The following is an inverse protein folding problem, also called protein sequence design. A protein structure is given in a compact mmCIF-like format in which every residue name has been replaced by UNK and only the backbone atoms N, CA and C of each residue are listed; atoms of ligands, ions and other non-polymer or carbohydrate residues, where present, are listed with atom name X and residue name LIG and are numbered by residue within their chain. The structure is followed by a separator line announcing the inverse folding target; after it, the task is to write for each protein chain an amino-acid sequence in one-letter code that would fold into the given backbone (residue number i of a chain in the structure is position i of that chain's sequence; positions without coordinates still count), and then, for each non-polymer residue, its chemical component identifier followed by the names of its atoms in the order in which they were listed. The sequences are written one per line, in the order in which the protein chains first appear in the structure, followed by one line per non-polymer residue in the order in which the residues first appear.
data_IF_685425121703
#
_entry.id   IF_685425121703
#
_cell.length_a   1.000
_cell.length_b   1.000
_cell.length_c   1.000
_cell.angle_alpha   90.00
_cell.angle_beta   90.00
_cell.angle_gamma   90.00
#
_symmetry.space_group_name_H-M   'P 1'
#
loop_
_entity.id
_entity.type
_entity.pdbx_description
1 polymer ?
#
# COMPACT_ATOMS: atom_id res chain seq x y z
N UNK A 1 -0.79 -12.09 -5.29
CA UNK A 1 0.54 -12.51 -5.66
C UNK A 1 1.72 -11.69 -4.38
N UNK A 2 1.75 -10.29 -4.48
CA UNK A 2 2.43 -9.55 -3.16
C UNK A 2 2.58 -10.24 -1.76
N UNK A 3 1.65 -10.97 -1.42
CA UNK A 3 1.26 -11.44 -0.33
C UNK A 3 2.34 -12.66 -0.22
N UNK A 4 1.97 -13.43 -1.58
CA UNK A 4 2.68 -14.84 -1.43
C UNK A 4 4.09 -14.60 -1.81
N UNK A 5 4.70 -13.39 -2.14
CA UNK A 5 5.89 -12.86 -2.34
C UNK A 5 6.76 -12.95 -1.33
N UNK A 6 5.98 -11.90 -0.09
CA UNK A 6 6.22 -11.83 0.96
C UNK A 6 6.87 -12.57 2.44
N UNK A 7 5.29 -13.70 2.31
CA UNK A 7 5.66 -14.62 3.00
C UNK A 7 6.79 -15.89 2.83
N UNK A 8 6.70 -15.76 0.85
CA UNK A 8 8.08 -16.43 0.99
C UNK A 8 8.96 -16.13 1.13
N UNK A 9 9.38 -14.35 1.42
CA UNK A 9 10.95 -13.91 1.53
C UNK A 9 10.98 -13.86 3.68
N UNK A 10 9.55 -14.35 3.94
CA UNK A 10 9.60 -14.53 5.66
C UNK A 10 9.50 -12.96 6.27
N UNK A 11 9.09 -11.93 5.56
CA UNK A 11 8.80 -10.78 5.73
C UNK A 11 7.41 -10.81 6.38
N UNK A 12 7.91 -10.24 7.39
CA UNK A 12 6.49 -9.81 8.72
C UNK A 12 5.48 -8.31 8.07
N UNK A 13 4.40 -9.25 7.68
CA UNK A 13 3.31 -8.25 7.02
C UNK A 13 1.95 -8.53 7.55
N UNK A 14 1.02 -7.08 7.30
CA UNK A 14 -0.20 -7.71 7.38
C UNK A 14 -1.06 -6.96 5.70
N UNK A 15 -2.40 -7.91 6.13
CA UNK A 15 -3.04 -7.34 4.75
C UNK A 15 -4.08 -6.50 5.15
N UNK A 16 -4.66 -5.82 4.16
CA UNK A 16 -6.00 -4.73 4.58
C UNK A 16 -5.67 -4.02 6.03
N UNK A 17 -4.69 -3.56 6.11
CA UNK A 17 -4.20 -2.76 7.15
C UNK A 17 -4.90 -1.58 7.58
N UNK A 18 -5.29 -1.32 8.91
CA UNK A 18 -6.17 0.29 9.42
C UNK A 18 -5.43 0.68 10.59
N UNK A 19 -5.65 2.11 10.57
CA UNK A 19 -5.32 2.69 12.06
C UNK A 19 -5.75 3.15 12.35
N UNK A 20 -6.20 3.26 14.16
CA UNK A 20 -7.02 3.30 14.58
C UNK A 20 -7.76 4.72 14.63
N UNK A 21 -6.91 5.96 13.97
CA UNK A 21 -7.55 7.08 14.15
C UNK A 21 -7.20 7.60 12.53
N UNK A 22 -7.05 6.41 11.87
CA UNK A 22 -7.13 7.35 10.15
C UNK A 22 -8.57 6.78 9.92
N UNK A 23 -9.62 7.64 10.21
CA UNK A 23 -11.46 7.93 9.83
C UNK A 23 -11.26 8.88 8.89
N UNK A 24 -12.40 8.23 7.76
CA UNK A 24 -12.94 9.67 6.91
C UNK A 24 -14.48 9.24 7.52
N UNK A 25 -14.84 8.37 6.47
CA UNK A 25 -16.62 8.10 6.78
C UNK A 25 -16.47 6.59 7.42
N UNK A 26 -15.66 5.95 6.83
CA UNK A 26 -15.21 4.62 7.66
C UNK A 26 -13.91 4.22 7.56
N UNK A 27 -13.68 3.29 8.06
CA UNK A 27 -12.08 3.17 8.45
C UNK A 27 -11.31 2.79 6.89
N UNK A 28 -10.44 3.56 6.58
CA UNK A 28 -9.66 3.18 5.26
C UNK A 28 -8.96 2.11 5.69
N UNK A 29 -8.20 1.15 4.62
CA UNK A 29 -7.13 0.36 4.65
C UNK A 29 -5.96 0.16 3.87
N UNK A 30 -5.33 -0.02 4.06
CA UNK A 30 -3.80 -0.15 2.76
C UNK A 30 -4.16 -1.53 2.96
N UNK A 31 -3.68 -1.73 1.08
CA UNK A 31 -3.49 -2.79 1.21
C UNK A 31 -2.26 -3.72 1.77
N UNK A 32 -1.17 -3.87 2.17
CA UNK A 32 -0.49 -4.21 2.88
C UNK A 32 0.45 -3.10 3.67
N UNK A 33 1.07 -3.73 4.79
CA UNK A 33 1.72 -2.97 6.15
C UNK A 33 3.05 -4.10 6.61
N UNK A 34 3.89 -3.53 6.17
CA UNK A 34 5.31 -3.62 6.17
C UNK A 34 5.80 -4.01 7.77
N UNK A 35 5.82 -4.66 8.72
CA UNK A 35 6.26 -4.53 9.71
C UNK A 35 7.47 -5.01 10.41
N UNK A 36 7.98 -4.28 11.50
CA UNK A 36 9.02 -5.04 12.09
C UNK A 36 8.41 -6.21 13.09
N UNK A 37 9.57 -6.42 13.74
CA UNK A 37 9.26 -7.87 14.62
C UNK A 37 8.55 -7.02 16.08
N UNK A 38 8.50 -6.01 16.42
CA UNK A 38 7.90 -5.28 17.44
C UNK A 38 6.33 -4.76 16.84
N UNK A 39 6.09 -5.16 15.46
CA UNK A 39 4.83 -5.00 14.77
C UNK A 39 4.57 -2.83 14.51
N UNK A 40 5.73 -2.66 14.28
CA UNK A 40 5.66 -0.97 14.33
C UNK A 40 5.85 -1.34 12.90
N UNK A 41 5.09 -0.32 11.97
CA UNK A 41 4.89 -0.25 10.63
C UNK A 41 5.89 0.54 10.08
N UNK A 42 6.59 0.23 9.19
CA UNK A 42 8.14 0.83 8.11
C UNK A 42 7.88 1.25 6.77
N UNK A 43 6.77 0.39 6.41
CA UNK A 43 6.04 0.54 5.09
C UNK A 43 4.63 0.22 4.60
N UNK A 44 4.17 0.95 3.85
CA UNK A 44 2.89 0.81 3.40
C UNK A 44 2.76 0.31 2.02
N UNK A 45 1.96 -0.65 1.55
CA UNK A 45 1.52 -1.13 0.18
C UNK A 45 0.26 -0.63 -0.67
N UNK A 46 0.07 -0.20 -1.74
CA UNK A 46 -0.79 -0.34 -2.07
C UNK A 46 -0.94 -0.31 -3.49
N UNK A 47 -1.94 -1.23 -3.49
CA UNK A 47 -1.95 -2.07 -5.21
C UNK A 47 -3.24 -1.15 -6.02
N UNK A 48 -2.36 -0.69 -7.47
CA UNK A 48 -4.18 0.63 -8.05
C UNK A 48 -3.86 0.06 -9.18
N UNK A 49 -5.40 -0.96 -9.42
CA UNK A 49 -5.81 -1.69 -10.51
C UNK A 49 -6.04 -0.65 -11.03
N UNK A 50 -6.33 -1.17 -12.73
CA UNK A 50 -6.96 0.30 -14.15
C UNK A 50 -8.17 1.23 -13.79
N UNK A 51 -8.61 0.33 -12.49
CA UNK A 51 -10.25 1.49 -11.91
C UNK A 51 -9.68 2.71 -11.72
N UNK A 52 -8.93 2.85 -10.42
CA UNK A 52 -8.09 3.42 -10.34
C UNK A 52 -8.03 5.19 -11.34
N UNK A 53 -7.98 4.86 -12.72
CA UNK A 53 -7.45 5.97 -13.50
C UNK A 53 -8.74 5.91 -14.87
N UNK A 54 -9.79 5.29 -14.55
CA UNK A 54 -10.57 5.32 -15.71
C UNK A 54 -12.06 5.07 -14.87
N UNK A 55 -13.02 6.20 -14.69
CA UNK A 55 -14.36 6.59 -13.95
C UNK A 55 -15.47 5.21 -15.04
N UNK A 56 -15.81 4.83 -14.35
CA UNK A 56 -16.82 3.49 -14.71
C UNK A 56 -17.96 4.13 -14.23
N UNK A 57 -19.27 4.64 -15.11
CA UNK A 57 -20.28 5.41 -15.05
C UNK A 57 -21.41 4.42 -14.22
N UNK A 58 -21.10 3.18 -14.04
CA UNK A 58 -22.24 2.46 -13.66
C UNK A 58 -22.06 2.47 -12.04
N UNK A 59 -20.79 2.94 -11.45
CA UNK A 59 -19.82 2.94 -10.09
C UNK A 59 -20.25 4.64 -9.62
N UNK A 60 -21.41 5.17 -10.42
CA UNK A 60 -21.38 6.38 -9.30
C UNK A 60 -20.74 7.11 -10.62
N UNK A 61 -20.14 7.38 -12.08
CA UNK A 61 -19.39 7.91 -12.75
C UNK A 61 -17.98 8.72 -12.22
N UNK A 62 -17.97 9.89 -12.39
CA UNK A 62 -17.43 11.17 -11.72
C UNK A 62 -17.30 11.09 -11.00
N UNK A 63 -18.26 11.18 -10.07
CA UNK A 63 -19.02 11.32 -8.66
C UNK A 63 -18.16 10.28 -7.51
N UNK A 64 -17.87 8.97 -8.00
CA UNK A 64 -17.36 7.93 -7.67
C UNK A 64 -16.20 7.73 -7.68
N UNK A 65 -15.06 8.49 -8.63
CA UNK A 65 -14.10 8.34 -8.94
C UNK A 65 -13.86 9.33 -7.93
N UNK A 66 -14.33 10.70 -8.25
CA UNK A 66 -13.68 11.97 -7.31
C UNK A 66 -13.81 11.47 -5.67
N UNK A 67 -14.59 10.63 -5.56
CA UNK A 67 -14.64 9.99 -3.72
C UNK A 67 -13.61 9.19 -3.77
N UNK A 68 -13.22 8.39 -4.58
CA UNK A 68 -11.71 7.31 -4.43
C UNK A 68 -10.76 8.43 -4.34
N UNK A 69 -10.46 9.53 -5.11
CA UNK A 69 -9.35 10.11 -5.29
C UNK A 69 -9.17 10.80 -4.27
N UNK A 70 -10.07 11.43 -3.44
CA UNK A 70 -10.01 12.21 -2.19
C UNK A 70 -9.97 10.82 -0.94
N UNK A 71 -10.71 9.56 -1.06
CA UNK A 71 -9.70 8.62 0.11
C UNK A 71 -8.34 8.30 -0.13
N UNK A 72 -7.70 8.10 -1.66
CA UNK A 72 -6.06 8.15 -1.98
C UNK A 72 -5.45 9.19 -1.31
N UNK A 73 -6.01 10.42 -1.11
CA UNK A 73 -5.46 12.00 -0.89
C UNK A 73 -5.21 11.72 0.58
N UNK A 74 -6.22 11.62 1.25
CA UNK A 74 -6.12 10.93 2.89
C UNK A 74 -5.40 10.06 3.04
N UNK A 75 -4.87 9.22 2.75
CA UNK A 75 -3.93 7.59 2.84
C UNK A 75 -2.98 8.60 2.72
N UNK A 76 -2.53 9.23 1.93
CA UNK A 76 -0.99 9.79 1.68
C UNK A 76 -0.88 10.83 2.42
N UNK A 77 -1.63 11.65 2.99
CA UNK A 77 -1.55 12.63 4.27
C UNK A 77 -0.75 11.72 5.20
N UNK A 78 -2.02 10.91 5.90
CA UNK A 78 -1.82 9.90 6.84
C UNK A 78 -0.24 9.46 6.59
N UNK A 79 0.23 8.54 5.80
CA UNK A 79 1.18 8.15 5.73
C UNK A 79 2.36 9.35 6.02
N UNK A 80 2.17 10.35 5.18
CA UNK A 80 3.45 11.73 4.99
C UNK A 80 3.30 12.22 6.55
N UNK A 81 2.31 12.14 7.07
CA UNK A 81 2.41 12.86 8.77
C UNK A 81 2.75 12.29 9.76
N UNK A 82 2.74 10.59 9.59
CA UNK A 82 3.58 9.76 10.10
C UNK A 82 4.69 9.07 9.94
N UNK A 83 5.41 9.90 8.92
CA UNK A 83 6.89 9.48 8.68
C UNK A 83 6.73 7.98 7.83
N UNK A 84 5.76 7.44 7.18
CA UNK A 84 5.71 5.95 6.59
C UNK A 84 5.75 6.01 5.26
N UNK A 85 6.49 5.42 4.55
CA UNK A 85 6.78 5.04 3.13
C UNK A 85 5.48 4.94 2.80
N UNK A 86 5.19 5.58 1.89
CA UNK A 86 3.52 4.56 1.09
C UNK A 86 4.40 4.20 -0.15
N UNK A 87 4.02 2.89 -0.82
CA UNK A 87 4.40 2.70 -2.48
C UNK A 87 3.37 2.29 -3.06
N UNK A 88 3.17 2.75 -4.22
CA UNK A 88 1.84 2.19 -5.21
C UNK A 88 3.02 1.31 -6.26
N UNK A 89 1.87 0.59 -6.56
CA UNK A 89 2.11 -0.60 -7.65
C UNK A 89 0.43 -0.75 -8.36
N UNK A 90 1.08 -1.12 -9.58
CA UNK A 90 0.04 -1.05 -10.52
C UNK A 90 0.11 -2.45 -11.03
N UNK A 91 -1.04 -2.72 -12.17
CA UNK A 91 -1.36 -4.26 -12.88
C UNK A 91 -0.18 -3.99 -14.14
N UNK A 92 -0.05 -2.70 -14.84
CA UNK A 92 1.09 -2.65 -15.62
C UNK A 92 2.59 -2.76 -15.17
N UNK A 93 2.61 -3.01 -13.48
CA UNK A 93 3.82 -3.34 -13.54
C UNK A 93 3.85 -4.63 -12.81
N UNK A 94 3.36 -5.58 -13.14
CA UNK A 94 3.12 -6.85 -12.69
C UNK A 94 4.33 -7.14 -13.11
N UNK A 95 5.04 -7.04 -14.30
CA UNK A 95 6.58 -8.12 -14.29
C UNK A 95 7.35 -7.47 -13.47
N UNK A 96 7.11 -6.45 -13.13
CA UNK A 96 8.55 -5.68 -12.51
C UNK A 96 7.95 -6.06 -10.75
N UNK A 97 7.42 -6.03 -10.51
CA UNK A 97 6.43 -6.55 -8.81
C UNK A 97 7.29 -6.96 -8.32
N UNK A 98 7.74 -8.54 -8.69
CA UNK A 98 9.19 -9.15 -7.71
C UNK A 98 10.19 -7.73 -7.72
N UNK A 99 11.08 -7.18 -8.73
CA UNK A 99 11.94 -6.50 -8.45
C UNK A 99 11.82 -5.71 -7.67
N UNK A 100 10.75 -4.82 -7.47
CA UNK A 100 10.34 -3.55 -7.04
C UNK A 100 10.10 -4.03 -5.37
N UNK A 101 9.44 -5.32 -5.12
CA UNK A 101 9.48 -5.93 -3.77
C UNK A 101 10.79 -5.94 -3.49
N UNK A 102 11.52 -6.63 -3.98
CA UNK A 102 13.04 -6.76 -3.66
C UNK A 102 13.86 -5.63 -2.96
N UNK A 103 13.48 -4.44 -3.81
CA UNK A 103 14.30 -3.33 -3.86
C UNK A 103 13.93 -2.76 -1.99
N UNK A 104 12.36 -2.92 -2.57
CA UNK A 104 11.45 -1.87 -1.49
C UNK A 104 12.11 -2.93 0.61
N UNK A 105 12.35 -4.23 0.33
CA UNK A 105 12.43 -4.68 1.57
C UNK A 105 14.15 -4.52 1.61
N UNK A 106 14.99 -4.52 0.70
CA UNK A 106 16.45 -3.94 0.92
C UNK A 106 16.77 -2.43 1.14
N UNK A 107 15.99 -1.92 0.87
CA UNK A 107 15.66 -0.30 1.87
C UNK A 107 15.51 -0.31 2.85
N UNK A 108 13.81 -1.27 3.22
CA UNK A 108 13.40 -1.26 5.20
C UNK A 108 14.62 -2.11 5.78
N UNK A 109 15.18 -3.27 5.26
CA UNK A 109 16.09 -3.81 6.08
C UNK A 109 17.55 -4.33 4.98
N UNK A 110 18.26 -2.88 5.61
CA UNK A 110 19.47 -3.31 4.94
C UNK A 110 20.36 -4.77 5.06
N UNK A 111 20.95 -5.17 3.91
CA UNK A 111 21.90 -6.59 4.66
C UNK A 111 22.99 -5.79 5.31
N UNK A 112 23.37 -6.32 6.79
CA UNK A 112 24.41 -5.97 6.85
C UNK A 112 25.53 -6.74 5.90
N UNK A 113 26.73 -5.70 5.80
CA UNK A 113 27.89 -6.64 5.32
C UNK A 113 28.81 -6.93 5.86
N UNK A 114 29.02 -8.34 5.75
CA UNK A 114 29.68 -8.81 6.45
C UNK A 114 31.12 -8.99 6.12
#
# INVERSE_FOLDING_TARGET
MISRWLKKHKIHFKSEYSFPNLKAIKSLRYDFAILDDNDNVLALIEFQGDQHFHPVPRWGGLHGHLSTAKHDQIKALYAQRNNIPLFYMTESDEKKIYPMLEQLINYLFPKQIN
#
